data_IF_968329191962
#
_entry.id   IF_968329191962
#
_cell.length_a   1.000
_cell.length_b   1.000
_cell.length_c   1.000
_cell.angle_alpha   90.00
_cell.angle_beta   90.00
_cell.angle_gamma   90.00
#
_symmetry.space_group_name_H-M   'P 1'
#
loop_
_entity.id
_entity.type
_entity.pdbx_description
1 polymer ?
#
# COMPACT_ATOMS: atom_id res chain seq x y z
N UNK A 1 -13.98 7.89 -5.24
CA UNK A 1 -13.15 7.03 -4.42
C UNK A 1 -14.00 5.84 -4.31
N UNK A 2 -13.93 4.80 -4.40
CA UNK A 2 -14.14 3.64 -4.01
C UNK A 2 -13.44 2.95 -2.87
N UNK A 3 -14.47 1.96 -1.72
CA UNK A 3 -14.19 1.51 -0.36
C UNK A 3 -12.79 0.83 -0.45
N UNK A 4 -12.58 0.49 -1.54
CA UNK A 4 -11.13 -0.72 -1.87
C UNK A 4 -10.98 -0.51 -3.28
N UNK A 5 -9.66 -1.01 -3.74
CA UNK A 5 -9.42 -1.70 -4.87
C UNK A 5 -10.20 -2.59 -5.55
N UNK A 6 -11.15 -3.47 -4.66
CA UNK A 6 -12.09 -4.26 -4.85
C UNK A 6 -13.44 -3.62 -5.29
N UNK A 7 -13.87 -2.80 -4.96
CA UNK A 7 -15.31 -2.07 -5.10
C UNK A 7 -15.61 -1.19 -6.10
N UNK A 8 -17.27 -1.06 -7.04
CA UNK A 8 -17.36 0.18 -7.49
C UNK A 8 -18.44 0.65 -6.92
N UNK A 9 -18.04 2.28 -6.23
CA UNK A 9 -18.71 2.82 -6.12
C UNK A 9 -19.89 3.69 -6.45
N UNK A 10 -19.65 3.78 -7.91
CA UNK A 10 -20.93 4.07 -8.54
C UNK A 10 -22.03 3.56 -8.84
N UNK A 11 -21.77 2.13 -8.31
CA UNK A 11 -23.70 1.48 -8.24
C UNK A 11 -24.52 1.99 -7.00
N UNK A 12 -23.74 2.12 -5.83
CA UNK A 12 -24.45 3.20 -4.83
C UNK A 12 -24.43 4.68 -4.58
N UNK A 13 -23.48 5.16 -5.50
CA UNK A 13 -23.21 6.37 -4.93
C UNK A 13 -23.19 7.41 -6.45
N UNK A 14 -24.05 8.53 -6.45
CA UNK A 14 -23.91 9.02 -7.24
C UNK A 14 -22.87 10.32 -7.87
N UNK A 15 -22.93 10.41 -9.37
CA UNK A 15 -21.13 11.15 -9.12
C UNK A 15 -21.09 12.19 -8.33
N UNK A 16 -22.95 13.29 -8.40
CA UNK A 16 -22.68 14.92 -8.34
C UNK A 16 -22.46 14.93 -6.79
N UNK A 17 -22.84 13.86 -5.99
CA UNK A 17 -22.37 13.60 -4.59
C UNK A 17 -20.82 13.94 -4.34
N UNK A 18 -20.23 12.84 -5.16
CA UNK A 18 -18.63 13.11 -5.09
C UNK A 18 -17.83 14.44 -5.34
N UNK A 19 -18.96 14.80 -6.66
CA UNK A 19 -18.78 16.38 -7.15
C UNK A 19 -18.55 17.71 -6.18
N UNK A 20 -19.58 17.43 -5.37
CA UNK A 20 -19.62 18.48 -4.27
C UNK A 20 -19.15 18.29 -3.17
N UNK A 21 -18.71 16.79 -3.16
CA UNK A 21 -17.54 16.59 -1.75
C UNK A 21 -16.25 17.12 -2.11
N UNK A 22 -15.80 16.87 -3.30
CA UNK A 22 -14.49 17.83 -4.13
C UNK A 22 -14.29 19.20 -3.84
N UNK A 23 -15.35 19.87 -3.75
CA UNK A 23 -15.12 21.05 -3.49
C UNK A 23 -14.82 21.54 -2.38
N UNK A 24 -15.25 20.73 -1.14
CA UNK A 24 -15.54 21.04 0.15
C UNK A 24 -14.07 20.54 0.97
N UNK A 25 -13.50 19.50 -0.14
CA UNK A 25 -12.07 18.93 0.39
C UNK A 25 -10.81 19.58 1.43
N UNK A 26 -10.26 19.20 2.42
CA UNK A 26 -9.42 19.56 3.36
C UNK A 26 -8.32 20.36 2.72
N UNK A 27 -8.05 20.03 1.71
CA UNK A 27 -6.17 20.13 1.35
C UNK A 27 -6.54 21.24 0.23
N UNK A 28 -7.59 21.56 -0.10
CA UNK A 28 -7.49 23.03 -1.14
C UNK A 28 -8.07 23.89 -0.20
N UNK A 29 -8.35 23.66 0.61
CA UNK A 29 -8.68 24.96 2.28
C UNK A 29 -7.65 25.18 2.53
N UNK A 30 -7.25 24.22 2.89
CA UNK A 30 -4.95 24.56 3.74
C UNK A 30 -4.12 25.27 3.18
N UNK A 31 -4.44 24.77 1.83
CA UNK A 31 -3.26 25.26 0.87
C UNK A 31 -4.12 26.75 0.29
N UNK A 32 -5.25 27.21 0.62
CA UNK A 32 -5.56 28.68 0.52
C UNK A 32 -5.03 29.42 1.64
N UNK A 33 -5.62 29.12 2.77
CA UNK A 33 -5.26 29.18 3.75
C UNK A 33 -3.40 29.73 4.33
N UNK A 34 -2.36 29.31 3.73
CA UNK A 34 -1.23 29.60 3.83
C UNK A 34 -0.28 29.86 2.87
N UNK A 35 -1.39 29.98 1.69
CA UNK A 35 -0.78 31.02 0.56
C UNK A 35 -1.25 32.35 1.07
N UNK A 36 -2.70 32.65 1.22
CA UNK A 36 -2.91 33.98 2.22
C UNK A 36 -2.25 34.48 3.38
N UNK A 37 -1.34 33.53 4.11
CA UNK A 37 -0.59 33.93 5.07
C UNK A 37 1.04 34.12 4.25
N UNK A 38 0.89 33.90 2.80
CA UNK A 38 2.74 34.24 2.51
C UNK A 38 3.51 33.32 2.47
N UNK A 39 2.93 31.96 3.14
CA UNK A 39 3.91 30.90 3.62
C UNK A 39 4.31 29.84 2.39
N UNK A 40 2.67 29.84 1.50
CA UNK A 40 2.72 29.09 0.47
C UNK A 40 2.72 29.70 -0.05
N UNK A 41 3.50 28.80 -2.09
CA UNK A 41 3.48 29.06 -2.57
C UNK A 41 3.11 27.90 -3.77
N UNK A 42 3.17 28.46 -5.69
CA UNK A 42 3.53 27.28 -6.31
C UNK A 42 4.70 26.51 -6.80
N UNK A 43 5.51 27.32 -6.34
CA UNK A 43 6.70 26.89 -6.32
C UNK A 43 7.14 25.30 -5.01
N UNK A 44 6.80 25.68 -4.21
CA UNK A 44 6.87 25.29 -2.94
C UNK A 44 5.54 23.50 -3.01
N UNK A 45 4.44 24.23 -3.60
CA UNK A 45 4.02 23.07 -4.06
C UNK A 45 4.32 21.75 -4.66
N UNK A 46 5.17 22.61 -6.35
CA UNK A 46 5.75 21.56 -7.16
C UNK A 46 7.04 21.35 -6.67
N UNK A 47 7.60 21.55 -5.74
CA UNK A 47 8.60 20.64 -4.88
C UNK A 47 8.20 20.10 -4.28
N UNK A 48 7.27 19.94 -3.47
CA UNK A 48 6.39 19.10 -2.87
C UNK A 48 5.80 17.86 -3.27
N UNK A 49 5.36 18.12 -4.51
CA UNK A 49 4.79 16.91 -5.19
C UNK A 49 5.39 16.20 -5.96
N UNK A 50 6.89 16.84 -6.61
CA UNK A 50 7.86 15.96 -7.17
C UNK A 50 9.09 15.06 -6.01
N UNK A 51 8.90 15.88 -4.57
CA UNK A 51 9.56 14.99 -3.48
C UNK A 51 8.72 13.69 -3.63
N UNK A 52 7.18 13.92 -3.07
CA UNK A 52 6.32 13.12 -2.52
C UNK A 52 6.17 11.86 -3.49
N UNK A 53 5.99 12.16 -4.74
CA UNK A 53 6.74 11.49 -6.25
C UNK A 53 7.80 10.42 -6.00
N UNK A 54 8.77 10.94 -5.65
CA UNK A 54 10.49 10.45 -5.72
C UNK A 54 10.31 9.38 -4.78
N UNK A 55 9.47 9.52 -3.34
CA UNK A 55 9.43 9.09 -2.07
C UNK A 55 8.90 7.91 -2.35
N UNK A 56 7.99 8.28 -2.85
CA UNK A 56 7.15 6.78 -3.01
C UNK A 56 7.57 5.77 -4.60
N UNK A 57 8.23 6.38 -5.58
CA UNK A 57 8.85 5.63 -6.48
C UNK A 57 9.99 4.96 -5.36
N UNK A 58 10.96 5.40 -4.63
CA UNK A 58 11.45 4.53 -4.31
C UNK A 58 11.29 3.49 -2.93
N UNK A 59 10.34 3.79 -2.85
CA UNK A 59 9.61 2.99 -1.58
C UNK A 59 9.12 1.76 -2.05
N UNK A 60 8.59 2.17 -3.71
CA UNK A 60 8.06 0.89 -4.37
C UNK A 60 9.11 -0.05 -5.43
N UNK A 61 10.41 0.99 -5.91
CA UNK A 61 11.39 0.08 -5.86
C UNK A 61 11.99 -0.48 -4.74
N UNK A 62 11.96 0.10 -3.75
CA UNK A 62 12.64 -1.01 -2.77
C UNK A 62 11.96 -2.20 -2.29
N UNK A 63 10.32 -2.15 -2.36
CA UNK A 63 8.96 -3.29 -2.22
C UNK A 63 9.87 -3.89 -3.47
N UNK A 64 9.45 -3.81 -4.42
CA UNK A 64 9.60 -4.94 -5.41
C UNK A 64 11.26 -5.60 -5.25
N UNK A 65 12.05 -4.99 -5.58
CA UNK A 65 13.72 -5.63 -5.04
C UNK A 65 13.56 -6.42 -3.67
N UNK A 66 12.59 -6.13 -2.81
CA UNK A 66 12.59 -6.88 -1.36
C UNK A 66 12.39 -8.55 -1.70
N UNK A 67 13.04 -9.48 -1.64
CA UNK A 67 12.90 -10.99 -1.41
C UNK A 67 11.38 -11.73 -1.14
N UNK A 68 10.87 -12.06 -1.70
CA UNK A 68 9.82 -12.93 -1.00
C UNK A 68 10.18 -13.56 -0.02
N UNK A 69 9.36 -13.56 1.43
CA UNK A 69 9.74 -14.35 2.17
C UNK A 69 9.78 -15.94 2.07
N UNK A 70 10.46 -16.33 2.72
CA UNK A 70 10.69 -17.60 2.14
C UNK A 70 9.49 -18.58 2.63
N UNK A 71 9.01 -19.86 2.02
CA UNK A 71 7.60 -20.15 2.38
C UNK A 71 7.71 -20.87 4.32
N UNK A 72 8.67 -21.20 5.04
CA UNK A 72 8.46 -20.95 6.24
C UNK A 72 7.68 -20.27 6.87
N UNK A 73 8.38 -18.87 6.30
CA UNK A 73 7.81 -17.90 7.40
C UNK A 73 6.48 -17.93 7.79
N UNK A 74 5.97 -18.67 7.28
CA UNK A 74 4.37 -18.46 7.83
C UNK A 74 3.50 -19.56 8.82
N UNK A 75 5.28 -20.37 9.49
CA UNK A 75 5.16 -20.67 11.07
C UNK A 75 6.08 -19.72 11.54
N UNK A 76 6.87 -19.01 11.15
CA UNK A 76 8.01 -18.72 12.23
C UNK A 76 7.15 -17.77 13.14
N UNK A 77 6.19 -17.09 13.17
CA UNK A 77 5.67 -16.03 13.74
C UNK A 77 4.06 -16.08 14.21
N UNK A 78 4.23 -17.50 14.02
CA UNK A 78 2.69 -17.92 15.06
C UNK A 78 2.68 -18.51 16.28
N UNK A 79 3.43 -18.49 17.22
CA UNK A 79 3.71 -19.25 18.32
C UNK A 79 5.56 -18.87 19.05
N UNK A 80 5.16 -18.51 19.90
CA UNK A 80 6.72 -17.66 20.37
C UNK A 80 8.11 -18.88 20.37
N UNK A 81 7.78 -20.02 20.30
CA UNK A 81 8.37 -21.41 19.89
C UNK A 81 7.54 -21.83 18.60
N UNK A 82 7.99 -22.59 17.79
CA UNK A 82 7.17 -23.65 16.92
C UNK A 82 6.47 -24.81 17.95
N UNK A 83 5.43 -25.01 17.69
CA UNK A 83 5.13 -26.30 18.50
C UNK A 83 5.20 -27.58 17.91
N UNK A 84 5.54 -28.75 18.43
CA UNK A 84 5.98 -29.83 17.76
C UNK A 84 5.13 -30.57 16.47
N UNK A 85 3.89 -30.22 17.07
CA UNK A 85 2.59 -31.10 16.19
C UNK A 85 2.84 -29.84 14.90
N UNK A 86 3.25 -28.61 14.71
CA UNK A 86 3.82 -27.95 13.17
C UNK A 86 4.79 -28.46 12.55
N UNK A 87 5.76 -29.41 12.85
CA UNK A 87 6.69 -28.63 12.33
C UNK A 87 6.92 -30.18 11.27
N UNK A 88 5.66 -31.40 11.28
CA UNK A 88 5.48 -31.88 9.87
C UNK A 88 5.00 -31.04 9.19
N UNK A 89 4.24 -30.08 9.52
CA UNK A 89 3.70 -29.38 8.21
C UNK A 89 4.25 -28.04 7.79
N UNK A 90 5.76 -27.46 8.55
CA UNK A 90 6.73 -26.83 8.35
C UNK A 90 7.58 -27.42 7.20
N UNK A 91 7.88 -28.69 7.37
CA UNK A 91 8.98 -29.77 6.96
C UNK A 91 8.34 -30.20 5.20
N UNK A 92 6.89 -30.37 5.37
CA UNK A 92 6.17 -31.03 3.89
C UNK A 92 6.04 -29.26 2.81
N UNK A 93 5.79 -28.12 3.83
CA UNK A 93 5.75 -26.88 2.88
C UNK A 93 7.22 -26.55 2.49
N UNK A 94 8.39 -26.91 3.29
CA UNK A 94 9.82 -26.56 2.13
C UNK A 94 9.70 -27.77 1.25
N UNK A 95 9.46 -28.98 1.46
CA UNK A 95 9.92 -29.89 0.50
C UNK A 95 8.68 -29.59 -0.86
N UNK A 96 7.94 -29.36 -0.46
CA UNK A 96 6.52 -28.77 -1.60
C UNK A 96 7.09 -27.56 -2.78
N UNK A 97 8.08 -26.76 -1.54
CA UNK A 97 8.56 -25.76 -2.51
C UNK A 97 9.92 -26.39 -3.70
N UNK A 98 10.85 -27.32 -3.14
CA UNK A 98 11.73 -27.95 -3.51
C UNK A 98 11.23 -28.62 -5.29
N UNK A 99 10.40 -29.56 -5.12
CA UNK A 99 9.64 -30.37 -5.57
C UNK A 99 8.67 -29.95 -6.98
N UNK A 100 8.12 -28.85 -6.73
CA UNK A 100 7.47 -27.80 -7.73
C UNK A 100 8.12 -26.49 -8.36
N UNK A 101 9.19 -26.54 -8.33
CA UNK A 101 9.90 -25.20 -8.76
C UNK A 101 9.41 -24.55 -10.02
N UNK A 102 9.06 -23.27 -9.44
CA UNK A 102 8.77 -22.27 -9.86
C UNK A 102 7.39 -22.19 -11.17
N UNK A 103 6.27 -22.78 -11.16
CA UNK A 103 4.89 -23.09 -11.92
C UNK A 103 3.67 -22.31 -11.94
N UNK A 104 3.71 -21.35 -10.63
CA UNK A 104 2.67 -20.68 -10.10
C UNK A 104 3.44 -19.28 -9.65
N UNK A 105 3.51 -18.21 -10.40
CA UNK A 105 4.01 -16.82 -10.07
C UNK A 105 4.01 -16.07 -11.48
#
# INVERSE_FOLDING_TARGET
SDHTTADDASRYRHKEEVETAWKVEPLLRIRQYLTDLGIWDEAKETELLESAAAKVDEAVEKYLNTPKPPIESMFDYMYADLPEFLEEQREHAIRYKDSNGGQHG
#
